data_IF_885442858596
#
_entry.id   IF_885442858596
#
_cell.length_a   1.000
_cell.length_b   1.000
_cell.length_c   1.000
_cell.angle_alpha   90.00
_cell.angle_beta   90.00
_cell.angle_gamma   90.00
#
_symmetry.space_group_name_H-M   'P 1'
#
loop_
_entity.id
_entity.type
_entity.pdbx_description
1 polymer ?
#
# COMPACT_ATOMS: atom_id res chain seq x y z
N UNK A 1 3.02 -8.00 26.13
CA UNK A 1 3.95 -8.72 24.83
C UNK A 1 3.19 -8.67 23.73
N UNK A 2 1.91 -9.56 23.08
CA UNK A 2 1.32 -9.73 22.31
C UNK A 2 1.27 -8.34 21.05
N UNK A 3 0.41 -7.41 22.07
CA UNK A 3 0.38 -6.05 21.39
C UNK A 3 1.26 -5.59 20.74
N UNK A 4 2.87 -5.56 21.02
CA UNK A 4 4.19 -5.06 20.45
C UNK A 4 4.47 -6.23 19.17
N UNK A 5 4.26 -7.31 19.71
CA UNK A 5 5.01 -8.18 18.14
C UNK A 5 3.74 -7.57 16.93
N UNK A 6 2.65 -7.67 17.26
CA UNK A 6 1.69 -7.12 16.18
C UNK A 6 1.74 -5.72 15.44
N UNK A 7 2.52 -4.96 16.65
CA UNK A 7 2.55 -3.35 15.98
C UNK A 7 3.91 -3.75 15.19
N UNK A 8 4.72 -4.34 15.84
CA UNK A 8 6.22 -4.26 14.50
C UNK A 8 5.84 -5.32 13.30
N UNK A 9 4.95 -6.44 13.50
CA UNK A 9 4.29 -6.82 12.29
C UNK A 9 4.04 -6.01 11.68
N UNK A 10 2.94 -5.28 11.94
CA UNK A 10 2.09 -4.79 10.84
C UNK A 10 2.95 -3.25 10.63
N UNK A 11 3.39 -2.65 11.26
CA UNK A 11 4.97 -1.56 10.71
C UNK A 11 5.52 -2.07 9.63
N UNK A 12 5.93 -3.26 10.17
CA UNK A 12 6.97 -3.90 8.61
C UNK A 12 6.32 -4.38 7.82
N UNK A 13 5.46 -5.21 7.63
CA UNK A 13 4.08 -5.22 6.76
C UNK A 13 3.65 -4.00 5.52
N UNK A 14 3.19 -2.84 6.52
CA UNK A 14 3.32 -2.50 5.45
C UNK A 14 4.53 -0.56 4.88
N UNK A 15 5.23 -1.04 5.41
CA UNK A 15 7.17 -0.59 5.00
C UNK A 15 7.47 -1.37 3.62
N UNK A 16 7.01 -2.53 4.08
CA UNK A 16 7.35 -3.78 2.78
C UNK A 16 6.30 -3.69 1.44
N UNK A 17 4.85 -2.86 2.13
CA UNK A 17 4.26 -2.59 1.11
C UNK A 17 4.56 -1.80 0.33
N UNK A 18 4.62 -0.89 1.09
CA UNK A 18 5.29 0.72 1.03
C UNK A 18 6.20 0.64 -0.06
N UNK A 19 7.59 0.16 -0.01
CA UNK A 19 8.48 -0.36 -0.35
C UNK A 19 8.61 -1.13 -1.50
N UNK A 20 7.88 -2.07 -1.99
CA UNK A 20 7.34 -2.71 -2.99
C UNK A 20 6.42 -1.87 -4.01
N UNK A 21 6.20 -0.98 -3.59
CA UNK A 21 4.99 -0.32 -4.13
C UNK A 21 5.92 0.68 -4.94
N UNK A 22 6.76 1.59 -4.10
CA UNK A 22 8.02 2.31 -4.60
C UNK A 22 8.82 1.88 -6.14
N UNK A 23 9.29 0.55 -5.95
CA UNK A 23 9.99 -0.51 -6.71
C UNK A 23 9.45 -0.67 -7.96
N UNK A 24 7.94 -1.54 -7.97
CA UNK A 24 6.71 -1.35 -8.47
C UNK A 24 6.41 -0.20 -9.88
N UNK A 25 6.55 1.29 -8.69
CA UNK A 25 6.51 2.29 -9.59
C UNK A 25 7.40 2.99 -10.44
N UNK A 26 8.32 2.71 -9.56
CA UNK A 26 9.49 3.77 -10.35
C UNK A 26 10.75 2.51 -10.83
N UNK A 27 10.54 0.99 -11.03
CA UNK A 27 11.36 0.23 -11.68
C UNK A 27 10.42 -0.66 -12.57
N UNK A 28 10.17 -1.38 -12.01
CA UNK A 28 9.23 -2.64 -12.82
C UNK A 28 8.32 -2.10 -13.54
N UNK A 29 7.53 -1.40 -13.55
CA UNK A 29 6.42 -0.32 -14.29
C UNK A 29 6.91 0.11 -15.69
N UNK A 30 8.29 1.14 -15.14
CA UNK A 30 8.79 1.55 -16.52
C UNK A 30 9.74 0.83 -17.54
N UNK A 31 10.12 -0.37 -16.97
CA UNK A 31 11.24 -1.35 -17.75
C UNK A 31 10.15 -2.20 -17.89
N UNK A 32 8.94 -2.54 -17.75
CA UNK A 32 8.02 -3.36 -18.91
C UNK A 32 7.09 -2.49 -19.84
N UNK A 33 7.17 -1.18 -19.78
CA UNK A 33 6.52 0.06 -20.61
C UNK A 33 7.41 0.24 -22.13
N UNK A 34 8.94 -0.10 -21.67
CA UNK A 34 9.44 0.39 -22.43
C UNK A 34 10.62 -1.26 -22.76
N UNK A 35 10.70 -2.14 -23.29
CA UNK A 35 10.99 -3.25 -23.34
C UNK A 35 12.71 -3.20 -24.30
N UNK A 36 13.50 -3.56 -23.51
CA UNK A 36 14.53 -3.23 -24.28
C UNK A 36 15.30 -1.75 -23.88
N UNK A 37 14.84 -1.19 -22.94
CA UNK A 37 15.97 0.31 -22.52
C UNK A 37 16.00 -0.06 -21.13
N UNK A 38 16.99 0.85 -20.89
CA UNK A 38 17.77 0.99 -19.55
C UNK A 38 16.65 2.14 -18.68
N UNK A 39 16.83 2.13 -17.43
CA UNK A 39 15.80 2.57 -16.77
C UNK A 39 16.09 4.30 -16.66
N UNK A 40 17.69 4.59 -17.56
CA UNK A 40 18.73 6.03 -17.15
C UNK A 40 17.71 6.59 -18.79
N UNK A 41 17.55 5.37 -19.76
CA UNK A 41 17.12 6.08 -21.15
C UNK A 41 15.62 6.17 -21.04
N UNK A 42 15.11 5.64 -20.09
CA UNK A 42 13.56 5.56 -20.13
C UNK A 42 13.21 7.45 -19.61
N UNK A 43 14.20 7.23 -17.88
CA UNK A 43 14.00 8.37 -18.01
C UNK A 43 14.45 9.56 -18.64
N UNK A 44 15.28 9.61 -19.55
CA UNK A 44 16.51 10.59 -20.34
C UNK A 44 14.98 10.71 -21.53
N UNK A 45 14.31 10.07 -21.89
CA UNK A 45 13.45 9.82 -23.55
C UNK A 45 12.10 10.94 -22.51
N UNK A 46 11.73 10.17 -21.12
CA UNK A 46 10.38 11.33 -20.42
C UNK A 46 10.93 12.70 -19.93
N UNK A 47 12.40 12.81 -19.98
CA UNK A 47 12.67 14.11 -19.82
C UNK A 47 13.16 14.95 -21.17
N UNK A 48 13.04 14.16 -22.54
CA UNK A 48 13.26 14.96 -23.84
C UNK A 48 11.73 15.21 -24.02
N UNK A 49 10.49 14.44 -23.67
CA UNK A 49 9.26 14.73 -23.64
C UNK A 49 8.92 15.84 -22.83
N UNK A 50 9.12 15.91 -21.88
CA UNK A 50 9.06 17.26 -20.80
C UNK A 50 8.36 16.51 -19.86
N UNK A 51 8.58 15.40 -19.51
CA UNK A 51 7.53 14.57 -18.41
C UNK A 51 8.34 13.99 -17.48
N UNK A 52 7.78 13.16 -16.59
CA UNK A 52 9.19 12.54 -15.45
C UNK A 52 8.02 11.51 -14.86
N UNK A 53 9.08 10.94 -13.77
CA UNK A 53 8.38 9.57 -13.10
C UNK A 53 8.06 10.00 -11.84
N UNK A 54 8.01 11.88 -11.50
CA UNK A 54 7.90 12.21 -10.18
C UNK A 54 8.11 11.44 -9.08
N UNK A 55 8.87 10.53 -8.89
CA UNK A 55 9.65 10.01 -7.90
C UNK A 55 9.48 10.65 -6.44
N UNK A 56 9.73 12.35 -6.22
CA UNK A 56 9.67 12.81 -4.61
C UNK A 56 8.08 12.54 -4.59
N UNK A 57 7.32 13.00 -5.73
CA UNK A 57 5.97 12.83 -5.06
C UNK A 57 5.25 11.26 -5.01
N UNK A 58 5.72 10.37 -5.50
CA UNK A 58 5.76 9.45 -5.26
C UNK A 58 6.12 8.63 -4.45
N UNK A 59 6.99 8.57 -3.85
CA UNK A 59 7.42 8.38 -2.20
C UNK A 59 7.10 9.00 -1.01
N UNK A 60 6.43 10.42 -1.43
CA UNK A 60 6.19 11.26 -0.37
C UNK A 60 4.83 10.45 -0.51
N UNK A 61 4.07 9.80 -1.47
CA UNK A 61 2.30 9.55 -1.21
C UNK A 61 2.60 8.40 -0.49
N UNK A 62 3.44 7.53 -0.74
CA UNK A 62 4.17 5.93 -0.13
C UNK A 62 4.25 6.12 1.21
N UNK A 63 4.97 7.08 1.32
CA UNK A 63 5.26 7.64 2.72
C UNK A 63 4.33 7.70 3.61
N UNK A 64 3.24 8.60 3.20
CA UNK A 64 2.06 8.73 4.89
C UNK A 64 1.57 7.36 4.41
N UNK A 65 1.65 6.51 4.09
CA UNK A 65 1.05 5.05 4.92
C UNK A 65 2.51 4.35 5.80
N UNK A 66 3.56 4.81 5.98
CA UNK A 66 4.50 4.35 6.74
C UNK A 66 4.52 5.15 7.79
N UNK A 67 4.30 6.66 7.94
CA UNK A 67 4.45 7.42 9.05
C UNK A 67 3.07 6.92 9.73
N UNK A 68 1.78 6.65 9.34
CA UNK A 68 0.72 6.06 9.84
C UNK A 68 0.82 4.95 10.36
N UNK A 69 1.56 4.15 10.23
CA UNK A 69 1.71 2.82 10.41
C UNK A 69 2.64 3.25 11.87
N UNK A 70 4.05 3.47 11.34
CA UNK A 70 4.21 4.17 13.07
C UNK A 70 3.93 4.78 14.13
N UNK A 71 3.17 5.86 13.80
CA UNK A 71 1.90 6.76 14.40
C UNK A 71 1.28 5.69 15.27
N UNK A 72 0.24 4.75 14.65
CA UNK A 72 -0.38 4.09 14.84
C UNK A 72 0.19 3.04 16.13
N UNK A 73 1.47 2.25 16.04
CA UNK A 73 2.09 1.60 16.28
C UNK A 73 2.60 2.26 17.80
N UNK A 74 2.69 3.00 18.00
CA UNK A 74 3.37 3.96 18.91
C UNK A 74 2.25 4.02 19.90
N UNK A 75 1.15 4.69 19.22
CA UNK A 75 -0.40 4.78 20.28
C UNK A 75 -1.17 4.00 20.63
N UNK A 76 -1.02 1.96 19.85
CA UNK A 76 -1.43 1.30 20.35
C UNK A 76 -0.37 0.61 21.84
N UNK A 77 0.79 0.86 21.65
CA UNK A 77 1.41 1.07 22.78
C UNK A 77 0.93 1.42 23.91
N UNK A 78 1.14 3.19 23.76
CA UNK A 78 1.16 4.05 24.74
C UNK A 78 -0.70 3.79 25.47
N UNK A 79 -1.70 3.74 24.39
CA UNK A 79 -2.80 3.48 25.30
C UNK A 79 -2.66 2.48 25.22
N UNK A 80 -2.20 1.35 25.73
CA UNK A 80 -2.31 -0.30 25.84
C UNK A 80 -3.43 -0.64 25.02
N UNK A 81 -3.51 -0.51 23.47
CA UNK A 81 -4.54 -1.17 22.94
C UNK A 81 -5.05 -2.60 22.95
N UNK A 82 -6.17 -3.24 23.17
CA UNK A 82 -5.97 -5.29 22.47
C UNK A 82 -5.46 -5.27 21.18
N UNK A 83 -4.97 -6.45 21.18
CA UNK A 83 -4.27 -6.99 20.22
C UNK A 83 -5.06 -7.21 19.17
N UNK A 84 -6.58 -7.28 19.32
CA UNK A 84 -7.20 -6.88 17.80
C UNK A 84 -7.73 -5.73 17.06
N UNK A 85 -7.38 -4.51 18.73
CA UNK A 85 -7.74 -3.26 18.09
C UNK A 85 -6.18 -3.26 17.08
N UNK A 86 -5.17 -3.19 17.62
CA UNK A 86 -4.04 -3.13 16.75
C UNK A 86 -4.08 -3.37 15.85
N UNK A 87 -4.09 -4.71 15.17
CA UNK A 87 -4.28 -5.48 14.35
C UNK A 87 -5.35 -4.94 13.36
N UNK A 88 -6.48 -4.57 13.97
CA UNK A 88 -7.47 -4.33 12.56
C UNK A 88 -7.26 -2.67 12.28
N UNK A 89 -6.60 -2.15 12.83
CA UNK A 89 -5.85 -1.10 12.72
C UNK A 89 -4.69 -1.07 11.57
N UNK A 90 -3.63 -1.93 11.77
CA UNK A 90 -2.45 -2.37 10.72
C UNK A 90 -3.64 -2.79 9.37
N UNK A 91 -4.46 -3.69 9.23
CA UNK A 91 -5.54 -3.88 8.50
C UNK A 91 -5.69 -2.84 7.20
N UNK A 92 -6.47 -1.98 8.36
CA UNK A 92 -6.82 -0.80 7.70
C UNK A 92 -5.75 -0.15 6.40
N UNK A 93 -4.74 0.10 7.24
CA UNK A 93 -4.18 0.28 6.53
C UNK A 93 -3.25 0.08 5.30
N UNK A 94 -2.98 -1.31 5.41
CA UNK A 94 -3.38 -1.98 4.10
C UNK A 94 -4.67 -2.69 3.41
N UNK A 95 -5.04 -2.85 4.02
CA UNK A 95 -6.58 -2.13 3.10
C UNK A 95 -6.61 -1.01 2.02
N UNK A 96 -6.33 0.47 2.84
CA UNK A 96 -6.32 1.68 1.59
C UNK A 96 -4.67 1.60 1.15
N UNK A 97 -4.30 0.60 1.36
CA UNK A 97 -2.32 0.58 0.48
C UNK A 97 -2.89 0.63 -1.36
N UNK A 98 -4.30 -0.20 -1.41
CA UNK A 98 -4.46 0.14 -2.76
C UNK A 98 -4.73 1.42 -3.54
N UNK A 99 -5.83 2.26 -2.62
CA UNK A 99 -6.13 3.76 -3.40
C UNK A 99 -4.53 4.42 -3.02
N UNK A 100 -3.87 4.52 -2.27
CA UNK A 100 -2.84 4.67 -1.57
C UNK A 100 -1.35 4.71 -3.17
N UNK A 101 -1.54 3.33 -3.45
CA UNK A 101 -0.88 3.02 -4.55
C UNK A 101 -1.38 3.21 -6.28
N UNK A 102 -2.60 3.61 -5.85
CA UNK A 102 -3.00 3.98 -7.44
C UNK A 102 -3.03 5.45 -7.54
N UNK A 103 -2.73 6.05 -6.27
CA UNK A 103 -3.03 7.24 -6.57
C UNK A 103 -1.36 8.10 -7.12
N UNK A 104 -0.08 7.28 -5.87
CA UNK A 104 1.10 7.30 -6.21
C UNK A 104 1.83 6.73 -7.56
N UNK A 105 0.93 5.97 -8.20
CA UNK A 105 0.95 5.32 -9.83
C UNK A 105 0.76 6.27 -10.89
N UNK A 106 -0.49 7.11 -10.54
CA UNK A 106 -1.18 7.64 -11.52
C UNK A 106 -0.45 8.85 -12.46
N UNK A 107 0.33 10.01 -11.79
CA UNK A 107 1.25 10.36 -12.83
C UNK A 107 2.58 10.01 -13.34
N UNK A 108 2.85 8.83 -12.63
CA UNK A 108 4.08 8.22 -13.40
C UNK A 108 4.02 7.06 -14.55
N UNK A 109 2.62 6.83 -14.00
CA UNK A 109 1.91 6.03 -15.15
C UNK A 109 1.48 6.86 -16.69
N UNK A 110 0.94 7.85 -16.36
CA UNK A 110 0.61 8.82 -17.44
C UNK A 110 1.66 9.40 -18.42
N UNK A 111 2.91 9.98 -17.73
CA UNK A 111 3.69 10.29 -17.88
C UNK A 111 4.69 8.74 -19.14
N UNK A 112 4.40 7.63 -18.86
CA UNK A 112 5.16 6.64 -19.65
C UNK A 112 3.66 6.56 -20.64
N UNK A 113 2.52 6.61 -20.53
CA UNK A 113 1.47 6.38 -21.35
C UNK A 113 1.59 7.39 -22.68
N UNK A 114 1.98 8.53 -22.40
CA UNK A 114 1.88 9.64 -23.19
C UNK A 114 3.43 10.04 -23.77
N UNK A 115 4.90 9.63 -23.56
CA UNK A 115 5.85 9.17 -23.95
C UNK A 115 5.56 7.84 -24.29
N UNK A 116 5.59 6.99 -24.30
CA UNK A 116 5.55 5.39 -24.92
C UNK A 116 4.57 5.30 -25.74
N UNK A 117 3.10 5.75 -25.74
CA UNK A 117 2.36 5.61 -26.63
C UNK A 117 1.30 4.07 -25.73
N UNK A 118 1.63 3.94 -24.75
CA UNK A 118 1.23 2.54 -24.55
C UNK A 118 0.00 3.37 -23.81
N UNK A 119 -0.73 2.07 -23.66
CA UNK A 119 -1.98 2.16 -22.44
C UNK A 119 -1.89 2.34 -21.05
N UNK A 120 -1.85 3.09 -20.31
CA UNK A 120 -1.52 3.39 -18.94
C UNK A 120 -1.77 2.62 -17.49
N UNK A 121 -2.05 1.43 -18.43
CA UNK A 121 -3.05 0.38 -17.97
C UNK A 121 -2.13 -0.72 -16.60
N UNK A 122 -3.12 -0.67 -15.51
CA UNK A 122 -3.27 -1.78 -14.23
C UNK A 122 -2.57 -3.33 -15.10
N UNK A 123 -2.28 -3.50 -16.46
CA UNK A 123 -1.87 -4.91 -16.93
C UNK A 123 -0.91 -5.58 -16.49
N UNK A 124 0.08 -4.55 -15.91
CA UNK A 124 1.45 -5.14 -15.19
C UNK A 124 0.82 -6.85 -14.31
N UNK A 125 1.58 -7.71 -14.36
CA UNK A 125 1.49 -8.36 -13.50
C UNK A 125 1.28 -8.19 -11.67
N UNK A 126 2.50 -7.52 -12.05
CA UNK A 126 3.30 -6.93 -10.71
C UNK A 126 2.24 -5.82 -9.60
N UNK A 127 1.10 -5.36 -10.59
CA UNK A 127 0.50 -3.92 -10.20
C UNK A 127 -1.02 -4.93 -9.51
N UNK A 128 -1.21 -6.20 -9.47
CA UNK A 128 -2.58 -7.15 -9.12
C UNK A 128 -1.97 -7.49 -8.00
N UNK A 129 -0.85 -7.64 -7.51
CA UNK A 129 -0.51 -8.11 -6.18
C UNK A 129 -0.88 -7.13 -5.20
N UNK A 130 -0.45 -6.07 -4.92
CA UNK A 130 -0.99 -5.00 -4.13
C UNK A 130 -2.41 -5.03 -3.86
N UNK A 131 -3.37 -4.82 -5.47
CA UNK A 131 -4.92 -4.66 -5.14
C UNK A 131 -5.70 -6.37 -4.39
N UNK A 132 -5.07 -7.69 -4.52
CA UNK A 132 -5.31 -8.55 -3.77
C UNK A 132 -4.63 -8.52 -2.51
N UNK A 133 -3.48 -7.92 -2.05
CA UNK A 133 -3.09 -7.60 -0.80
C UNK A 133 -4.24 -7.00 -0.31
N UNK A 134 -4.66 -5.70 -0.32
CA UNK A 134 -5.61 -4.91 -0.17
C UNK A 134 -7.11 -5.59 0.18
N UNK A 135 -7.48 -6.15 -0.74
CA UNK A 135 -8.83 -6.80 -1.03
C UNK A 135 -8.27 -8.02 0.21
N UNK A 136 -7.35 -8.66 -0.06
CA UNK A 136 -7.55 -9.39 1.57
C UNK A 136 -7.45 -9.48 2.99
N UNK A 137 -7.02 -7.68 2.65
CA UNK A 137 -6.30 -6.69 4.41
C UNK A 137 -8.33 -6.30 4.70
N UNK A 138 -8.64 -6.44 3.76
CA UNK A 138 -10.31 -5.72 3.61
C UNK A 138 -11.20 -7.04 4.43
N UNK A 139 -11.08 -8.25 3.61
CA UNK A 139 -11.94 -9.15 3.91
C UNK A 139 -11.73 -9.80 5.42
N UNK A 140 -10.16 -9.81 5.92
CA UNK A 140 -9.56 -10.12 7.18
C UNK A 140 -10.74 -9.28 7.90
N UNK A 141 -10.31 -7.62 7.85
CA UNK A 141 -11.57 -6.73 8.50
C UNK A 141 -13.12 -7.00 8.57
N UNK A 142 -13.52 -7.53 7.34
CA UNK A 142 -14.73 -7.64 7.70
C UNK A 142 -14.97 -9.21 8.63
N UNK A 143 -14.40 -9.79 8.07
CA UNK A 143 -14.78 -11.14 8.80
C UNK A 143 -14.55 -10.88 10.48
N UNK A 144 -13.42 -9.97 11.10
CA UNK A 144 -13.01 -10.02 12.33
C UNK A 144 -14.22 -8.87 13.08
N UNK A 145 -14.84 -8.28 12.10
CA UNK A 145 -16.21 -7.51 12.39
C UNK A 145 -17.29 -8.48 12.35
N UNK A 146 -17.45 -9.15 11.78
CA UNK A 146 -18.81 -10.04 12.16
C UNK A 146 -18.54 -10.42 13.25
N UNK A 147 -17.23 -11.63 13.09
CA UNK A 147 -17.01 -12.20 14.45
C UNK A 147 -16.94 -11.36 15.99
N UNK A 148 -16.82 -10.43 15.78
CA UNK A 148 -16.89 -9.57 17.16
C UNK A 148 -18.85 -9.14 17.38
N UNK A 149 -18.95 -8.86 16.06
CA UNK A 149 -20.87 -8.62 16.32
C UNK A 149 -21.34 -9.95 17.11
N UNK A 150 -20.92 -11.19 16.14
CA UNK A 150 -21.18 -12.53 16.89
C UNK A 150 -21.20 -12.46 18.28
N UNK A 151 -19.64 -12.21 19.20
CA UNK A 151 -19.55 -12.31 19.91
C UNK A 151 -20.19 -11.65 20.84
N UNK A 152 -20.46 -10.58 20.60
CA UNK A 152 -21.03 -9.38 21.52
C UNK A 152 -22.75 -9.84 21.85
N UNK A 153 -23.22 -10.38 20.90
CA UNK A 153 -24.82 -11.11 20.62
C UNK A 153 -24.92 -12.20 21.35
N UNK A 154 -23.68 -12.77 21.62
CA UNK A 154 -23.76 -14.69 22.13
C UNK A 154 -23.67 -14.22 23.68
N UNK A 155 -22.77 -12.64 24.01
CA UNK A 155 -22.95 -12.52 25.65
C UNK A 155 -23.95 -12.53 26.27
N UNK A 156 -24.24 -13.84 27.39
CA UNK A 156 -25.85 -13.13 28.01
C UNK A 156 -25.75 -12.06 28.81
N UNK A 157 -27.32 -11.39 28.83
CA UNK A 157 -27.20 -10.26 29.41
C UNK A 157 -27.17 -10.48 31.26
N UNK A 158 -25.94 -9.72 31.50
CA UNK A 158 -26.17 -9.51 32.68
C UNK A 158 -26.89 -9.50 33.74
N UNK A 159 -27.83 -10.37 34.13
CA UNK A 159 -29.02 -9.93 35.05
C UNK A 159 -28.77 -9.62 36.77
#
# INVERSE_FOLDING_TARGET
MQTLWISIAGVLAVTIYAALAAVQILVWTPLAAAPGFTLDQIRAELSGAGESLNAPTTIMILGVGVVLALALGVIAMTSRATPMIAAAGFLSLLMLGAPGFFFASFAPGMALADTFMISAGVSLPGVRAFYIISAFAAALLMLGGVVAVLRARAAPASA
#
